data_IF_513773128782
#
_entry.id   IF_513773128782
#
_cell.length_a   1.000
_cell.length_b   1.000
_cell.length_c   1.000
_cell.angle_alpha   90.00
_cell.angle_beta   90.00
_cell.angle_gamma   90.00
#
_symmetry.space_group_name_H-M   'P 1'
#
loop_
_entity.id
_entity.type
_entity.pdbx_description
1 polymer ?
#
# COMPACT_ATOMS: atom_id res chain seq x y z
N UNK A 1 4.53 29.55 15.36
CA UNK A 1 3.28 29.41 16.11
C UNK A 1 3.23 27.68 16.55
N UNK A 2 3.07 27.68 17.77
CA UNK A 2 3.23 25.93 18.13
C UNK A 2 2.37 25.15 18.00
N UNK A 3 2.34 23.93 17.02
CA UNK A 3 0.71 23.39 17.03
C UNK A 3 1.11 22.41 17.71
N UNK A 4 -0.22 21.97 18.62
CA UNK A 4 -0.90 21.18 19.45
C UNK A 4 -0.98 19.89 18.83
N UNK A 5 0.01 18.57 18.80
CA UNK A 5 -0.21 17.39 17.88
C UNK A 5 -0.84 15.98 19.12
N UNK A 6 -1.37 16.94 20.44
CA UNK A 6 -1.81 16.37 21.36
C UNK A 6 -3.37 16.64 22.35
N UNK A 7 -4.11 16.90 20.76
CA UNK A 7 -5.22 17.46 21.58
C UNK A 7 -6.06 16.47 22.16
N UNK A 8 -6.10 15.08 21.20
CA UNK A 8 -6.92 14.30 22.20
C UNK A 8 -6.33 12.78 22.06
N UNK A 9 -6.68 11.81 22.47
CA UNK A 9 -6.20 10.34 22.66
C UNK A 9 -6.87 9.87 21.71
N UNK A 10 -6.46 9.07 20.53
CA UNK A 10 -7.04 7.41 19.44
C UNK A 10 -6.06 6.34 20.19
N UNK A 11 -6.47 5.75 20.52
CA UNK A 11 -6.29 4.15 19.99
C UNK A 11 -7.19 3.18 19.06
N UNK A 12 -5.87 3.83 17.75
CA UNK A 12 -6.72 2.91 17.17
C UNK A 12 -6.55 1.69 16.61
N UNK A 13 -5.58 1.26 17.55
CA UNK A 13 -5.04 -0.37 17.71
C UNK A 13 -6.32 -1.07 18.34
N UNK A 14 -6.78 -2.62 17.71
CA UNK A 14 -7.81 -2.97 17.77
C UNK A 14 -9.10 -2.00 18.08
N UNK A 15 -9.42 -0.94 17.55
CA UNK A 15 -10.53 -0.23 17.76
C UNK A 15 -11.38 0.24 16.13
N UNK A 16 -12.62 -0.14 16.31
CA UNK A 16 -13.47 0.29 15.25
C UNK A 16 -13.46 1.72 15.23
N UNK A 17 -14.02 2.19 13.95
CA UNK A 17 -14.31 3.44 13.79
C UNK A 17 -15.29 4.46 15.04
N UNK A 18 -16.48 3.38 15.44
CA UNK A 18 -17.47 3.79 16.56
C UNK A 18 -16.35 3.75 17.62
N UNK A 19 -15.54 4.34 17.80
CA UNK A 19 -14.53 4.41 19.37
C UNK A 19 -13.92 5.45 19.07
N UNK A 20 -14.23 6.64 17.94
CA UNK A 20 -13.22 7.68 17.92
C UNK A 20 -14.30 8.85 17.81
N UNK A 21 -15.89 8.52 17.53
CA UNK A 21 -16.99 9.21 17.70
C UNK A 21 -16.84 10.55 19.03
N UNK A 22 -16.75 9.51 20.43
CA UNK A 22 -16.72 10.21 21.59
C UNK A 22 -15.56 11.55 21.12
N UNK A 23 -14.57 11.11 20.89
CA UNK A 23 -12.92 12.60 21.10
C UNK A 23 -13.38 13.05 19.69
N UNK A 24 -14.52 13.05 18.69
CA UNK A 24 -14.57 13.69 17.19
C UNK A 24 -15.76 14.78 17.81
N UNK A 25 -16.35 14.23 18.52
CA UNK A 25 -17.76 14.89 19.52
C UNK A 25 -17.31 16.39 19.96
N UNK A 26 -16.24 15.80 20.76
CA UNK A 26 -16.06 16.79 21.58
C UNK A 26 -15.06 17.77 21.02
N UNK A 27 -13.50 17.43 19.76
CA UNK A 27 -12.65 18.14 19.30
C UNK A 27 -12.44 18.80 18.26
N UNK A 28 -13.78 18.26 16.88
CA UNK A 28 -14.02 18.57 15.54
C UNK A 28 -13.88 19.79 15.55
N UNK A 29 -13.06 20.82 15.55
CA UNK A 29 -13.12 22.18 15.31
C UNK A 29 -14.14 22.79 14.22
N UNK A 30 -14.78 21.66 13.19
CA UNK A 30 -15.57 22.60 12.55
C UNK A 30 -17.04 21.92 12.38
N UNK A 31 -17.54 21.13 14.08
CA UNK A 31 -19.03 20.81 14.34
C UNK A 31 -18.71 21.06 15.87
N UNK A 32 -18.89 22.05 16.52
CA UNK A 32 -18.86 22.59 17.88
C UNK A 32 -20.46 22.09 18.27
N UNK A 33 -20.81 21.21 19.40
CA UNK A 33 -21.72 20.42 20.01
C UNK A 33 -22.96 20.96 19.89
N UNK A 34 -22.93 22.50 19.58
CA UNK A 34 -24.51 23.28 19.90
C UNK A 34 -24.95 24.04 18.62
N UNK A 35 -24.27 23.45 17.06
CA UNK A 35 -24.66 24.87 16.51
C UNK A 35 -25.68 23.75 15.37
N UNK A 36 -26.49 24.39 15.24
CA UNK A 36 -28.17 23.65 14.11
C UNK A 36 -27.95 24.03 13.06
N UNK A 37 -26.41 24.95 12.31
CA UNK A 37 -26.64 25.48 10.77
C UNK A 37 -25.41 24.98 11.04
N UNK A 38 -24.35 24.76 9.64
CA UNK A 38 -23.29 24.52 10.01
C UNK A 38 -22.66 25.53 9.00
N UNK A 39 -21.07 26.15 9.64
CA UNK A 39 -21.10 27.10 8.95
C UNK A 39 -20.86 27.09 7.19
N UNK A 40 -20.71 27.80 6.43
CA UNK A 40 -20.79 28.69 5.09
C UNK A 40 -19.16 27.95 4.89
N UNK A 41 -18.82 28.72 5.20
CA UNK A 41 -16.68 28.72 5.11
C UNK A 41 -15.99 28.19 6.46
N UNK A 42 -15.18 27.41 5.56
CA UNK A 42 -14.09 26.66 6.76
C UNK A 42 -12.86 27.49 6.57
N UNK A 43 -12.25 28.31 7.78
CA UNK A 43 -11.08 29.11 7.61
C UNK A 43 -9.92 27.69 7.90
N UNK A 44 -9.26 27.54 6.76
CA UNK A 44 -7.98 26.66 6.86
C UNK A 44 -6.79 26.61 8.08
N UNK A 45 -6.81 28.12 8.10
CA UNK A 45 -5.48 28.65 8.69
C UNK A 45 -6.30 28.90 10.11
N UNK A 46 -7.32 28.15 10.37
CA UNK A 46 -7.21 28.10 12.37
C UNK A 46 -6.43 27.54 12.59
N UNK A 47 -5.92 28.09 13.94
CA UNK A 47 -5.03 27.16 14.63
C UNK A 47 -6.12 25.86 15.32
N UNK A 48 -7.33 26.21 16.21
CA UNK A 48 -7.82 24.92 16.06
C UNK A 48 -8.02 23.89 15.00
N UNK A 49 -8.18 23.73 13.69
CA UNK A 49 -8.37 23.21 12.72
C UNK A 49 -6.99 22.47 12.46
N UNK A 50 -5.88 23.27 12.38
CA UNK A 50 -4.59 22.82 12.42
C UNK A 50 -4.02 21.83 13.03
N UNK A 51 -4.20 22.05 14.49
CA UNK A 51 -4.20 21.42 15.39
C UNK A 51 -5.14 20.07 15.85
N UNK A 52 -6.42 20.42 15.43
CA UNK A 52 -6.81 19.06 15.30
C UNK A 52 -6.24 17.88 14.22
N UNK A 53 -6.16 18.47 12.66
CA UNK A 53 -5.18 17.72 11.88
C UNK A 53 -4.27 17.37 12.14
N UNK A 54 -3.40 17.89 12.80
CA UNK A 54 -1.68 17.02 13.14
C UNK A 54 -1.51 16.18 14.03
N UNK A 55 -2.98 16.40 15.28
CA UNK A 55 -3.48 15.84 16.06
C UNK A 55 -3.94 14.65 15.25
N UNK A 56 -4.72 14.17 14.79
CA UNK A 56 -5.58 13.17 14.03
C UNK A 56 -4.21 12.52 13.11
N UNK A 57 -3.00 13.30 12.19
CA UNK A 57 -2.09 12.18 11.64
C UNK A 57 -1.16 11.49 12.71
N UNK A 58 -1.08 12.44 13.85
CA UNK A 58 -0.20 11.70 14.85
C UNK A 58 -1.07 10.76 15.43
N UNK A 59 -1.74 10.70 15.99
CA UNK A 59 -2.77 9.22 16.21
C UNK A 59 -3.23 8.53 15.56
N UNK A 60 -3.40 8.70 14.34
CA UNK A 60 -3.58 7.58 13.52
C UNK A 60 -2.58 6.83 12.64
N UNK A 61 -1.57 7.53 12.94
CA UNK A 61 0.30 7.33 12.08
C UNK A 61 0.01 7.17 11.12
N UNK A 62 -0.89 8.28 10.38
CA UNK A 62 -0.53 9.11 9.25
C UNK A 62 -1.78 8.43 8.69
N UNK A 63 -2.52 8.97 8.99
CA UNK A 63 -4.24 7.96 8.46
C UNK A 63 -4.15 6.75 8.16
N UNK A 64 -3.87 5.68 8.73
CA UNK A 64 -2.92 4.79 8.75
C UNK A 64 -2.21 3.92 7.57
N UNK A 65 -1.68 4.88 7.16
CA UNK A 65 -0.34 4.64 6.05
C UNK A 65 0.81 4.22 6.97
N UNK A 66 1.12 4.29 7.99
CA UNK A 66 2.26 4.11 8.81
C UNK A 66 1.74 3.21 10.05
N UNK A 67 1.09 1.99 10.51
CA UNK A 67 0.72 1.36 11.09
C UNK A 67 1.85 0.26 11.69
N UNK A 68 3.01 0.44 11.33
CA UNK A 68 3.90 -1.02 11.61
C UNK A 68 5.12 0.09 12.26
N UNK A 69 4.90 1.57 12.18
CA UNK A 69 6.39 2.28 12.45
C UNK A 69 5.79 2.38 13.94
N UNK A 70 6.98 2.83 14.28
CA UNK A 70 6.72 3.15 16.67
C UNK A 70 6.87 4.86 16.05
N UNK A 71 6.01 4.93 17.44
CA UNK A 71 5.29 6.19 17.60
C UNK A 71 6.56 7.07 17.57
N UNK A 72 7.80 6.95 17.74
CA UNK A 72 8.94 8.19 17.56
C UNK A 72 9.37 8.28 16.29
N UNK A 73 9.14 7.16 15.27
CA UNK A 73 9.55 6.95 13.63
C UNK A 73 8.34 8.07 13.26
N UNK A 74 7.13 7.69 13.89
CA UNK A 74 6.02 8.46 13.39
C UNK A 74 6.23 9.97 13.80
N UNK A 75 6.47 10.49 14.98
CA UNK A 75 6.64 11.28 15.32
C UNK A 75 7.70 12.44 14.31
N UNK A 76 8.44 11.78 14.47
CA UNK A 76 9.75 12.06 13.67
C UNK A 76 9.91 12.05 11.71
N UNK A 77 8.87 11.46 11.46
CA UNK A 77 7.86 11.80 10.16
C UNK A 77 7.19 12.81 10.33
N UNK A 78 6.46 13.38 10.91
CA UNK A 78 5.43 14.24 11.38
C UNK A 78 6.49 15.67 11.67
N UNK A 79 7.54 15.91 12.19
CA UNK A 79 8.25 16.53 12.63
C UNK A 79 8.87 17.24 10.89
N UNK A 80 9.44 16.09 10.59
CA UNK A 80 10.01 16.71 9.00
C UNK A 80 8.93 17.24 8.10
N UNK A 81 7.76 16.24 8.00
CA UNK A 81 6.95 17.31 7.13
C UNK A 81 6.51 18.78 7.72
N UNK A 82 6.18 18.74 8.98
CA UNK A 82 5.76 20.25 9.60
C UNK A 82 6.98 21.21 9.18
N UNK A 83 8.06 20.85 8.95
CA UNK A 83 9.13 21.41 8.89
C UNK A 83 9.29 21.90 7.42
N UNK A 84 8.82 21.15 6.09
CA UNK A 84 8.36 21.48 4.92
C UNK A 84 7.68 22.24 4.82
N UNK A 85 6.19 22.13 5.74
CA UNK A 85 5.31 22.54 5.28
C UNK A 85 5.08 23.69 5.67
N UNK A 86 6.09 24.81 6.37
CA UNK A 86 6.49 25.81 6.94
C UNK A 86 6.74 26.58 6.05
N UNK A 87 7.51 25.67 4.64
CA UNK A 87 7.69 26.67 3.77
C UNK A 87 6.72 26.22 2.35
N UNK A 88 6.57 25.13 2.49
CA UNK A 88 5.82 24.69 0.99
C UNK A 88 4.02 24.45 1.65
N UNK A 89 3.44 25.33 0.99
CA UNK A 89 1.88 25.00 1.77
C UNK A 89 1.56 23.95 1.29
N UNK A 90 1.73 23.07 0.01
CA UNK A 90 1.37 21.87 -0.67
C UNK A 90 1.29 20.97 0.57
N UNK A 91 1.90 20.94 1.18
CA UNK A 91 2.19 19.85 3.02
C UNK A 91 0.87 20.24 3.62
N UNK A 92 0.41 21.35 4.28
CA UNK A 92 -0.86 21.45 4.85
C UNK A 92 -1.94 20.82 4.13
N UNK A 93 -2.06 21.33 3.09
CA UNK A 93 -2.78 20.58 1.83
C UNK A 93 -3.39 19.85 1.83
N UNK A 94 -2.42 18.67 1.52
CA UNK A 94 -2.21 17.90 1.57
C UNK A 94 -3.06 16.62 2.64
N UNK A 95 -2.00 17.00 3.79
CA UNK A 95 -2.05 16.61 4.96
C UNK A 95 -3.78 16.48 5.55
N UNK A 96 -4.36 18.38 5.33
CA UNK A 96 -5.71 18.32 5.06
C UNK A 96 -6.64 17.75 4.56
N UNK A 97 -5.97 17.27 3.38
CA UNK A 97 -7.38 16.39 2.34
C UNK A 97 -6.99 14.79 2.76
N UNK A 98 -6.35 14.35 3.24
CA UNK A 98 -6.31 12.80 3.82
C UNK A 98 -7.02 12.68 4.84
N UNK A 99 -6.78 14.03 5.65
CA UNK A 99 -7.75 14.34 7.23
C UNK A 99 -9.27 14.21 6.97
N UNK A 100 -9.35 15.06 6.05
CA UNK A 100 -10.98 15.18 5.59
C UNK A 100 -11.76 14.10 4.89
N UNK A 101 -10.78 13.22 4.42
CA UNK A 101 -11.42 11.69 3.48
C UNK A 101 -11.55 11.06 4.50
N UNK A 102 -10.92 10.75 6.15
CA UNK A 102 -11.06 10.14 6.93
C UNK A 102 -12.12 10.47 7.48
N UNK A 103 -12.07 11.45 7.98
CA UNK A 103 -13.54 12.16 9.15
C UNK A 103 -14.56 11.81 8.09
N UNK A 104 -14.83 12.09 6.94
CA UNK A 104 -15.91 12.07 5.97
C UNK A 104 -16.05 10.45 6.04
N UNK A 105 -15.47 9.29 5.99
CA UNK A 105 -15.62 8.40 6.45
C UNK A 105 -16.24 7.94 7.59
N UNK A 106 -15.21 7.91 8.67
CA UNK A 106 -16.12 7.65 10.16
C UNK A 106 -17.56 7.97 9.86
N UNK A 107 -17.84 9.53 10.23
CA UNK A 107 -19.04 9.83 10.12
C UNK A 107 -19.97 9.24 8.88
N UNK A 108 -19.80 8.81 7.66
CA UNK A 108 -20.96 7.91 6.76
C UNK A 108 -20.51 6.77 7.49
N UNK A 109 -19.84 5.76 7.74
CA UNK A 109 -20.15 4.27 8.30
C UNK A 109 -21.22 4.26 9.73
N UNK A 110 -20.72 5.73 10.56
CA UNK A 110 -21.61 5.89 11.55
C UNK A 110 -22.93 6.53 11.07
N UNK A 111 -23.85 6.55 10.32
CA UNK A 111 -24.77 6.96 9.80
C UNK A 111 -25.30 8.49 9.97
N UNK A 112 -24.11 9.24 10.55
CA UNK A 112 -23.68 10.81 10.53
C UNK A 112 -23.42 11.77 9.72
N UNK A 113 -24.76 11.65 8.52
CA UNK A 113 -24.71 11.81 6.93
C UNK A 113 -24.29 13.37 7.07
N UNK A 114 -24.94 14.13 7.60
CA UNK A 114 -24.85 15.46 7.75
C UNK A 114 -23.27 16.09 7.70
N UNK A 115 -22.40 15.67 9.10
CA UNK A 115 -21.31 15.58 9.18
C UNK A 115 -20.22 15.35 7.99
N UNK A 116 -20.80 14.15 7.20
CA UNK A 116 -20.06 13.70 6.29
C UNK A 116 -19.99 14.60 4.82
N UNK A 117 -21.47 14.91 4.46
CA UNK A 117 -21.56 15.54 3.65
C UNK A 117 -20.75 17.32 3.91
N UNK A 118 -20.79 17.49 5.25
CA UNK A 118 -20.35 18.74 5.44
C UNK A 118 -18.25 19.01 5.31
N UNK A 119 -18.04 17.62 5.68
CA UNK A 119 -16.41 17.58 5.56
C UNK A 119 -16.11 16.77 4.24
N UNK A 120 -16.97 16.73 3.46
CA UNK A 120 -16.89 16.74 2.18
C UNK A 120 -16.89 17.64 1.56
N UNK A 121 -17.64 18.52 1.57
CA UNK A 121 -18.25 20.13 0.58
C UNK A 121 -17.69 20.76 0.94
N UNK A 122 -16.99 21.69 2.10
CA UNK A 122 -16.52 21.85 2.67
C UNK A 122 -15.22 21.79 3.15
N UNK A 123 -14.57 20.65 3.15
CA UNK A 123 -13.20 20.91 3.53
C UNK A 123 -12.52 19.90 2.26
N UNK A 124 -13.08 18.67 1.81
CA UNK A 124 -12.34 18.00 1.36
C UNK A 124 -12.14 18.17 -0.21
N UNK A 125 -13.53 18.79 -0.87
CA UNK A 125 -13.16 19.37 -2.19
C UNK A 125 -12.84 20.88 -2.20
N UNK A 126 -12.39 21.60 -0.97
CA UNK A 126 -11.44 22.79 -1.75
C UNK A 126 -10.21 22.95 -1.44
N UNK A 127 -9.90 21.62 0.00
CA UNK A 127 -8.18 21.42 -0.51
C UNK A 127 -7.92 20.33 -1.35
N UNK A 128 -8.82 19.44 -1.42
CA UNK A 128 -8.35 19.01 -3.04
C UNK A 128 -8.39 20.25 -4.53
N UNK A 129 -8.44 20.94 -4.39
CA UNK A 129 -8.20 21.95 -5.18
C UNK A 129 -7.14 22.64 -5.07
N UNK A 130 -7.12 23.03 -4.35
CA UNK A 130 -5.42 23.84 -3.75
C UNK A 130 -4.72 23.07 -3.96
N UNK A 131 -4.58 21.72 -3.63
CA UNK A 131 -3.82 20.55 -3.85
C UNK A 131 -2.88 20.23 -5.34
N UNK A 132 -4.12 20.49 -6.08
CA UNK A 132 -4.59 20.63 -7.65
C UNK A 132 -3.49 21.23 -8.37
N UNK A 133 -4.58 22.62 -7.86
CA UNK A 133 -3.52 24.18 -8.56
C UNK A 133 -2.27 24.43 -8.12
N UNK A 134 -1.45 23.92 -7.11
CA UNK A 134 -0.17 24.26 -6.56
C UNK A 134 0.48 22.55 -7.63
N UNK A 135 -0.01 21.76 -7.69
CA UNK A 135 0.50 20.73 -8.28
C UNK A 135 0.61 21.43 -9.87
N UNK A 136 -0.60 21.87 -10.67
CA UNK A 136 -0.27 22.42 -11.69
C UNK A 136 0.39 23.45 -12.24
N UNK A 137 0.20 24.62 -11.29
CA UNK A 137 1.55 25.79 -11.14
C UNK A 137 3.02 25.04 -11.31
N UNK A 138 3.50 24.28 -9.85
CA UNK A 138 4.93 24.73 -9.76
C UNK A 138 5.39 22.95 -9.92
N UNK A 139 4.76 21.91 -10.44
CA UNK A 139 5.78 20.75 -10.53
C UNK A 139 6.40 20.84 -11.95
N UNK A 140 6.53 21.61 -13.09
CA UNK A 140 6.90 21.88 -14.08
C UNK A 140 8.06 22.86 -13.65
N UNK A 141 7.34 24.19 -13.19
CA UNK A 141 8.64 24.91 -13.22
C UNK A 141 9.68 24.99 -11.85
N UNK A 142 9.40 24.29 -10.97
CA UNK A 142 10.15 24.10 -9.46
C UNK A 142 11.81 23.77 -10.11
N UNK A 143 12.49 24.25 -9.25
CA UNK A 143 14.43 24.24 -9.36
C UNK A 143 14.59 23.73 -8.03
N UNK A 144 13.49 23.56 -6.93
CA UNK A 144 14.05 23.08 -5.76
C UNK A 144 13.93 22.10 -5.33
N UNK A 145 14.67 21.36 -4.76
CA UNK A 145 14.59 20.22 -4.02
C UNK A 145 13.60 19.38 -3.13
N UNK A 146 13.52 20.38 -1.79
CA UNK A 146 12.52 20.17 -0.94
C UNK A 146 11.32 20.93 -1.32
N UNK A 147 11.42 21.35 -2.15
CA UNK A 147 9.74 21.85 -3.23
C UNK A 147 9.33 20.56 -3.70
N UNK A 148 10.14 19.61 -4.86
CA UNK A 148 9.93 18.79 -5.67
C UNK A 148 9.80 17.45 -4.49
N UNK A 149 10.01 17.50 -3.63
CA UNK A 149 9.68 16.21 -2.63
C UNK A 149 7.99 16.16 -2.29
N UNK A 150 8.19 17.28 -1.37
CA UNK A 150 7.01 18.16 -1.31
C UNK A 150 5.52 17.67 -2.11
N UNK A 151 5.61 18.15 -3.64
CA UNK A 151 4.64 18.08 -4.73
C UNK A 151 5.31 16.11 -4.74
N UNK A 152 5.84 15.45 -5.11
CA UNK A 152 5.62 14.09 -5.02
C UNK A 152 5.15 13.41 -3.72
N UNK A 153 5.48 13.72 -2.47
CA UNK A 153 4.49 13.12 -1.44
C UNK A 153 3.07 13.67 -1.75
N UNK A 154 2.89 14.51 -2.10
CA UNK A 154 1.35 15.38 -2.15
C UNK A 154 0.46 14.26 -3.28
N UNK A 155 1.32 14.63 -4.76
CA UNK A 155 1.07 13.35 -5.20
C UNK A 155 0.54 12.02 -5.13
N UNK A 156 1.51 11.35 -4.26
CA UNK A 156 1.13 10.10 -3.72
C UNK A 156 0.26 9.98 -3.03
N UNK A 157 0.37 10.81 -1.94
CA UNK A 157 -1.09 10.80 -1.05
C UNK A 157 -2.74 11.06 -1.76
N UNK A 158 -2.20 12.18 -2.53
CA UNK A 158 -3.78 12.08 -3.63
C UNK A 158 -4.13 11.15 -4.50
N UNK A 159 -2.91 9.86 -4.78
CA UNK A 159 -2.90 9.01 -5.58
C UNK A 159 -3.81 7.67 -4.82
N UNK A 160 -2.92 7.75 -3.43
CA UNK A 160 -2.69 6.73 -2.41
C UNK A 160 -4.85 6.63 -1.74
N UNK A 161 -5.37 7.73 -1.51
CA UNK A 161 -6.69 8.02 -1.44
C UNK A 161 -7.93 7.86 -2.43
N UNK A 162 -7.31 7.54 -3.66
CA UNK A 162 -8.21 7.25 -5.21
C UNK A 162 -7.63 6.38 -5.69
N UNK A 163 -7.50 5.48 -4.97
CA UNK A 163 -6.67 4.31 -5.87
C UNK A 163 -8.08 3.31 -6.40
N UNK A 164 -9.17 3.50 -6.58
CA UNK A 164 -10.15 2.45 -6.93
C UNK A 164 -10.60 3.49 -8.35
N UNK A 165 -9.92 4.93 -9.11
CA UNK A 165 -9.95 5.63 -9.68
C UNK A 165 -9.75 4.20 -11.52
N UNK A 166 -10.57 4.46 -12.21
CA UNK A 166 -10.12 4.12 -13.74
C UNK A 166 -9.10 4.60 -14.25
N UNK A 167 -8.40 5.80 -13.82
CA UNK A 167 -7.23 6.47 -13.97
C UNK A 167 -5.85 6.01 -13.45
N UNK A 168 -6.17 5.46 -12.41
CA UNK A 168 -4.89 5.03 -11.72
C UNK A 168 -3.81 4.59 -11.98
N UNK A 169 -3.91 4.32 -13.33
CA UNK A 169 -2.45 3.79 -14.24
C UNK A 169 -1.39 5.30 -14.28
N UNK A 170 -2.12 6.07 -15.01
CA UNK A 170 -2.00 7.19 -15.15
C UNK A 170 -1.19 8.27 -14.38
N UNK A 171 -1.94 8.18 -12.94
CA UNK A 171 -1.82 8.84 -11.71
C UNK A 171 -0.31 8.31 -11.11
N UNK A 172 -0.36 7.11 -11.49
CA UNK A 172 0.47 5.94 -10.86
C UNK A 172 2.14 6.55 -11.60
N UNK A 173 1.79 6.75 -13.17
CA UNK A 173 3.19 7.01 -14.03
C UNK A 173 3.61 8.27 -13.39
N UNK A 174 2.42 8.97 -13.00
CA UNK A 174 3.25 10.59 -12.92
C UNK A 174 3.60 10.81 -11.63
N UNK A 175 2.85 9.86 -10.50
CA UNK A 175 4.03 10.06 -9.17
C UNK A 175 5.18 9.13 -9.56
N UNK A 176 5.28 8.34 -9.83
CA UNK A 176 6.64 7.72 -10.99
C UNK A 176 7.68 9.05 -10.83
N UNK A 177 7.46 10.01 -12.17
CA UNK A 177 7.80 10.65 -12.81
C UNK A 177 8.53 11.57 -11.68
N UNK A 178 7.78 11.91 -11.22
CA UNK A 178 7.57 12.93 -10.13
C UNK A 178 8.95 12.68 -8.91
N UNK A 179 9.51 11.04 -8.82
CA UNK A 179 9.98 10.57 -7.69
C UNK A 179 11.57 10.62 -8.71
N UNK A 180 11.66 10.05 -9.90
CA UNK A 180 12.63 10.45 -10.70
C UNK A 180 13.18 11.52 -10.58
N UNK A 181 12.30 13.09 -10.66
CA UNK A 181 12.93 14.11 -10.94
C UNK A 181 13.56 14.44 -9.82
N UNK A 182 12.92 14.40 -8.96
CA UNK A 182 13.29 14.42 -7.46
C UNK A 182 14.42 13.97 -7.10
N UNK A 183 14.94 12.24 -7.55
CA UNK A 183 16.25 11.32 -7.19
C UNK A 183 17.03 12.59 -8.45
N UNK A 184 17.16 13.16 -9.66
CA UNK A 184 17.59 13.63 -10.34
C UNK A 184 18.32 14.99 -9.55
N UNK A 185 17.44 15.94 -8.86
CA UNK A 185 18.04 16.72 -8.52
C UNK A 185 18.42 16.81 -6.92
N UNK A 186 18.54 15.62 -6.49
CA UNK A 186 18.96 15.21 -4.89
C UNK A 186 20.41 15.19 -5.55
N UNK A 187 20.68 15.03 -6.63
CA UNK A 187 22.13 14.71 -7.01
C UNK A 187 23.03 15.71 -7.11
N UNK A 188 22.02 16.94 -7.44
CA UNK A 188 22.76 17.97 -7.50
C UNK A 188 23.01 18.63 -6.23
N UNK A 189 22.35 18.60 -5.59
CA UNK A 189 22.01 18.97 -4.30
C UNK A 189 23.12 18.64 -3.41
N UNK A 190 23.05 17.47 -3.27
CA UNK A 190 23.85 16.40 -2.59
C UNK A 190 25.32 16.80 -1.73
N UNK A 191 25.62 17.95 -2.59
CA UNK A 191 27.08 18.46 -1.83
C UNK A 191 27.37 19.68 -0.72
N UNK A 192 25.89 20.18 -0.88
CA UNK A 192 25.26 21.45 -0.04
C UNK A 192 24.12 21.71 0.06
N UNK A 193 23.79 20.40 1.03
CA UNK A 193 22.70 20.22 1.75
C UNK A 193 22.00 20.63 3.03
N UNK A 194 21.04 21.25 3.38
CA UNK A 194 20.77 22.03 4.42
C UNK A 194 19.94 21.21 5.51
N UNK A 195 19.79 21.13 6.23
CA UNK A 195 18.59 21.04 7.55
C UNK A 195 17.23 20.77 6.91
N UNK A 196 16.94 21.75 6.03
CA UNK A 196 16.08 21.57 5.09
C UNK A 196 15.42 20.46 4.01
N UNK A 197 16.79 20.70 2.94
CA UNK A 197 17.07 19.45 2.34
C UNK A 197 17.31 17.59 3.25
N UNK A 198 17.47 17.87 4.52
CA UNK A 198 17.64 16.65 5.37
C UNK A 198 16.39 16.42 5.17
N UNK A 199 15.50 16.98 5.90
CA UNK A 199 13.99 16.48 6.06
C UNK A 199 13.65 16.41 4.80
N UNK A 200 13.66 16.84 3.54
CA UNK A 200 13.14 16.35 2.29
C UNK A 200 13.52 14.59 2.16
N UNK A 201 14.89 14.77 2.39
CA UNK A 201 15.66 13.22 2.19
C UNK A 201 15.02 12.37 2.81
N UNK A 202 14.29 12.60 4.29
CA UNK A 202 14.16 11.62 4.78
C UNK A 202 12.29 10.82 4.45
N UNK A 203 11.95 12.06 4.20
CA UNK A 203 10.44 12.32 2.98
C UNK A 203 10.38 11.51 2.07
N UNK A 204 11.40 11.79 1.28
CA UNK A 204 11.28 10.72 -0.13
C UNK A 204 11.76 9.58 -0.22
N UNK A 205 12.56 9.14 0.63
CA UNK A 205 13.15 7.85 1.13
C UNK A 205 11.80 7.10 1.21
N UNK A 206 10.90 7.33 2.56
CA UNK A 206 9.94 6.82 2.76
C UNK A 206 8.49 6.62 1.46
N UNK A 207 8.21 8.25 1.02
CA UNK A 207 7.59 7.88 0.13
C UNK A 207 8.56 6.75 -0.86
N UNK A 208 9.21 7.11 -1.31
CA UNK A 208 9.82 5.73 -2.89
C UNK A 208 9.77 4.68 -2.21
N UNK A 209 9.77 4.49 -0.97
CA UNK A 209 9.70 3.10 -0.19
C UNK A 209 8.28 2.66 -0.71
N UNK A 210 7.11 3.50 0.26
CA UNK A 210 5.82 3.09 0.12
C UNK A 210 5.59 3.19 -1.70
N UNK A 211 5.69 3.96 -2.56
CA UNK A 211 5.51 3.37 -4.29
C UNK A 211 5.96 2.42 -4.67
N UNK A 212 7.51 2.21 -4.24
CA UNK A 212 7.95 1.05 -4.39
C UNK A 212 6.78 -0.42 -4.00
N UNK A 213 6.02 -0.54 -3.19
CA UNK A 213 5.42 -1.22 -2.34
C UNK A 213 4.80 -1.79 -3.24
N UNK A 214 3.81 -0.29 -3.89
CA UNK A 214 2.32 -0.17 -4.26
C UNK A 214 2.81 -0.52 -6.21
N UNK A 215 3.62 -0.36 -6.44
CA UNK A 215 4.27 -0.50 -7.77
C UNK A 215 4.21 -2.48 -8.07
N UNK A 216 5.41 -2.47 -6.92
CA UNK A 216 5.20 -4.72 -7.31
C UNK A 216 4.22 -5.02 -6.99
N UNK A 217 3.23 -5.00 -6.06
CA UNK A 217 1.36 -5.85 -5.89
C UNK A 217 0.87 -5.46 -7.09
N UNK A 218 0.79 -4.09 -7.61
CA UNK A 218 0.07 -3.88 -9.13
C UNK A 218 0.41 -4.38 -10.39
N UNK A 219 2.11 -4.37 -10.54
CA UNK A 219 2.32 -4.42 -11.28
C UNK A 219 2.46 -6.09 -11.94
N UNK A 220 2.05 -7.14 -10.59
CA UNK A 220 2.44 -8.36 -10.94
C UNK A 220 0.90 -8.86 -10.75
N UNK A 221 0.08 -8.13 -10.05
CA UNK A 221 -1.36 -8.17 -10.27
C UNK A 221 -2.58 -7.81 -11.21
N UNK A 222 -1.88 -6.90 -12.00
CA UNK A 222 -2.23 -6.19 -13.10
C UNK A 222 -2.93 -6.61 -14.07
N UNK A 223 -3.85 -6.58 -15.03
CA UNK A 223 -3.84 -7.79 -16.58
C UNK A 223 -3.27 -7.13 -17.60
N UNK A 224 -2.58 -5.01 -17.35
CA UNK A 224 -1.35 -4.76 -18.12
C UNK A 224 -0.61 -4.67 -16.78
N UNK A 225 -0.02 -4.98 -16.39
CA UNK A 225 0.83 -5.24 -15.70
C UNK A 225 2.44 -5.46 -16.93
N UNK A 226 3.35 -4.20 -16.28
CA UNK A 226 4.77 -4.25 -16.44
C UNK A 226 4.99 -3.04 -17.59
N UNK A 227 3.86 -2.52 -17.81
CA UNK A 227 3.67 -1.30 -18.77
C UNK A 227 4.14 -0.39 -18.60
N UNK A 228 4.75 0.13 -17.32
CA UNK A 228 5.71 1.51 -16.83
C UNK A 228 6.93 0.98 -17.07
N UNK A 229 7.56 1.87 -18.04
CA UNK A 229 8.82 1.79 -18.56
C UNK A 229 9.79 2.10 -17.56
N UNK A 230 10.54 1.17 -16.90
CA UNK A 230 11.61 1.20 -16.02
C UNK A 230 10.87 1.57 -14.39
N UNK A 231 11.19 -0.08 -14.16
CA UNK A 231 11.10 0.03 -12.54
C UNK A 231 12.18 0.82 -12.41
N UNK A 232 12.19 1.62 -11.28
CA UNK A 232 12.91 2.06 -10.00
C UNK A 232 13.45 0.27 -9.52
N UNK A 233 14.67 0.14 -9.88
CA UNK A 233 14.85 -1.00 -9.26
C UNK A 233 15.39 -0.94 -8.03
N UNK A 234 14.93 -1.61 -7.00
CA UNK A 234 15.36 -1.46 -5.30
C UNK A 234 16.78 -1.18 -5.37
N UNK A 235 17.52 -1.83 -5.90
CA UNK A 235 18.83 -1.78 -5.93
C UNK A 235 19.35 -0.04 -6.48
N UNK A 236 18.78 0.80 -7.55
CA UNK A 236 18.74 1.62 -7.71
C UNK A 236 18.44 2.57 -6.26
N UNK A 237 17.27 2.62 -5.55
CA UNK A 237 16.68 3.40 -4.53
C UNK A 237 17.29 2.99 -3.42
N UNK A 238 18.17 1.65 -3.12
CA UNK A 238 19.43 1.52 -2.53
C UNK A 238 20.53 2.50 -2.27
N UNK A 239 20.73 2.99 -3.74
CA UNK A 239 22.18 4.08 -3.99
C UNK A 239 21.73 5.44 -2.73
N UNK A 240 21.41 5.02 -1.70
CA UNK A 240 21.81 6.10 -0.67
C UNK A 240 22.52 5.98 0.17
N UNK A 241 23.20 4.47 0.12
CA UNK A 241 24.38 3.78 0.76
C UNK A 241 25.30 4.56 0.93
N UNK A 242 25.22 5.78 0.02
CA UNK A 242 26.93 6.87 0.02
C UNK A 242 26.34 7.88 1.04
N UNK A 243 25.69 8.07 1.93
CA UNK A 243 25.28 8.53 3.14
C UNK A 243 24.58 7.68 4.45
N UNK A 244 25.34 6.31 4.67
CA UNK A 244 25.24 5.53 5.77
C UNK A 244 25.69 5.37 6.66
N UNK A 245 26.63 6.68 6.74
CA UNK A 245 27.42 6.50 8.56
C UNK A 245 25.86 7.21 9.39
N UNK A 246 24.74 7.62 9.19
CA UNK A 246 23.65 8.02 9.33
C UNK A 246 22.58 7.64 10.19
N UNK A 247 22.46 6.29 9.49
CA UNK A 247 21.00 5.44 10.40
C UNK A 247 19.75 5.83 9.60
N UNK A 248 19.47 6.63 8.38
CA UNK A 248 18.35 7.35 7.74
C UNK A 248 17.34 6.09 6.89
N UNK A 249 16.58 5.72 7.94
CA UNK A 249 15.54 4.88 7.15
C UNK A 249 14.41 4.86 8.09
N UNK A 250 13.39 5.88 8.14
CA UNK A 250 12.20 5.62 9.01
C UNK A 250 11.50 4.38 8.33
N UNK A 251 11.61 3.50 7.38
CA UNK A 251 10.99 2.71 6.64
C UNK A 251 11.16 1.00 7.05
N UNK A 252 12.42 1.02 7.43
CA UNK A 252 13.32 0.18 7.62
C UNK A 252 14.00 -0.40 8.87
N UNK A 253 13.60 -1.24 9.86
CA UNK A 253 14.31 -1.36 11.48
C UNK A 253 15.57 -2.62 10.73
N UNK A 254 16.46 -2.29 12.20
CA UNK A 254 17.74 -2.22 12.13
C UNK A 254 18.15 -3.89 11.50
N UNK A 255 17.54 -4.74 11.56
CA UNK A 255 17.67 -6.28 10.64
C UNK A 255 17.06 -6.44 9.46
N UNK A 256 16.62 -4.98 8.59
CA UNK A 256 16.53 -5.23 7.41
C UNK A 256 14.74 -5.68 6.79
N UNK A 257 14.14 -5.70 7.87
CA UNK A 257 12.95 -5.43 8.01
C UNK A 257 11.70 -4.28 7.37
N UNK A 258 11.33 -4.36 6.32
CA UNK A 258 10.40 -3.54 6.08
C UNK A 258 8.80 -2.80 6.86
N UNK A 259 9.47 -1.83 7.35
CA UNK A 259 7.99 -1.50 7.99
C UNK A 259 6.84 -0.96 7.43
N UNK A 260 7.43 -0.18 6.27
CA UNK A 260 6.28 -0.05 5.17
C UNK A 260 5.48 -0.86 4.51
N UNK A 261 6.41 -2.44 4.26
CA UNK A 261 5.82 -3.75 3.26
C UNK A 261 5.19 -4.98 4.42
N UNK A 262 5.52 -4.88 5.53
CA UNK A 262 5.42 -5.91 6.68
C UNK A 262 6.62 -7.03 6.22
N UNK A 263 7.51 -6.82 5.89
CA UNK A 263 8.33 -8.21 5.51
C UNK A 263 9.92 -7.28 5.12
N UNK A 264 10.58 -8.89 5.70
CA UNK A 264 12.25 -8.53 5.12
C UNK A 264 12.52 -7.99 3.37
N UNK A 265 13.72 -7.60 3.89
CA UNK A 265 14.35 -7.00 2.40
C UNK A 265 14.53 -7.92 1.72
N UNK A 266 15.40 -9.46 2.16
CA UNK A 266 15.55 -10.34 1.55
C UNK A 266 14.27 -11.26 0.46
N UNK A 267 12.47 -11.31 1.39
CA UNK A 267 11.42 -11.24 0.59
C UNK A 267 11.53 -10.51 -0.28
N UNK A 268 12.00 -9.12 -0.45
CA UNK A 268 11.25 -8.30 -1.20
C UNK A 268 12.45 -8.44 -2.83
N UNK A 269 13.94 -8.68 -2.47
CA UNK A 269 14.63 -9.31 -3.42
C UNK A 269 13.87 -10.62 -4.61
N UNK A 270 13.19 -11.41 -3.65
CA UNK A 270 12.79 -12.47 -4.76
C UNK A 270 11.70 -12.19 -5.45
N UNK A 271 10.27 -11.18 -4.78
CA UNK A 271 9.62 -10.60 -5.23
C UNK A 271 9.87 -9.19 -6.41
N UNK A 272 11.05 -9.14 -6.30
CA UNK A 272 11.91 -8.14 -7.80
C UNK A 272 11.75 -9.11 -8.87
N UNK A 273 12.96 -10.41 -8.72
CA UNK A 273 12.94 -11.02 -9.35
C UNK A 273 11.56 -11.68 -10.65
N UNK A 274 10.52 -12.28 -9.65
CA UNK A 274 9.56 -12.61 -10.48
C UNK A 274 8.95 -11.01 -11.08
N UNK A 275 9.20 -10.14 -10.66
CA UNK A 275 8.62 -8.83 -11.66
C UNK A 275 9.18 -8.62 -12.42
N UNK A 276 10.96 -8.53 -12.62
CA UNK A 276 11.84 -8.88 -13.78
C UNK A 276 11.45 -10.00 -14.96
N UNK A 277 11.39 -11.01 -14.29
CA UNK A 277 11.07 -12.26 -15.56
C UNK A 277 9.46 -11.67 -16.37
N UNK A 278 8.39 -11.14 -14.89
CA UNK A 278 7.37 -11.20 -16.01
C UNK A 278 7.62 -9.72 -16.88
N UNK A 279 8.59 -9.26 -16.67
CA UNK A 279 8.64 -7.64 -17.57
C UNK A 279 9.39 -8.37 -18.75
N UNK A 280 10.47 -9.31 -18.72
CA UNK A 280 11.18 -9.76 -19.63
C UNK A 280 10.09 -11.00 -20.77
N UNK A 281 9.59 -11.68 -20.11
CA UNK A 281 8.18 -12.30 -20.68
C UNK A 281 7.57 -11.55 -21.56
N UNK A 282 7.19 -10.45 -21.02
CA UNK A 282 6.26 -9.48 -21.91
C UNK A 282 7.14 -9.04 -22.83
N UNK A 283 8.13 -8.21 -22.85
CA UNK A 283 8.35 -7.13 -23.71
C UNK A 283 9.29 -8.36 -24.81
N UNK A 284 10.10 -9.34 -24.76
CA UNK A 284 10.98 -9.92 -25.18
C UNK A 284 10.07 -11.00 -26.08
N UNK A 285 9.44 -11.78 -25.14
CA UNK A 285 8.88 -13.02 -25.82
C UNK A 285 7.24 -12.72 -26.64
N UNK A 286 6.52 -11.47 -26.15
CA UNK A 286 5.44 -11.05 -26.22
C UNK A 286 4.81 -11.90 -25.41
N UNK A 287 4.57 -12.95 -24.08
CA UNK A 287 4.14 -13.33 -23.12
C UNK A 287 3.66 -12.40 -21.92
N UNK A 288 2.65 -12.13 -21.80
CA UNK A 288 1.72 -11.52 -20.68
C UNK A 288 1.92 -12.38 -19.66
N UNK A 289 2.63 -12.55 -18.38
CA UNK A 289 2.44 -13.02 -17.39
C UNK A 289 1.60 -12.71 -16.14
N UNK A 290 1.49 -11.14 -15.81
CA UNK A 290 1.02 -10.25 -15.32
C UNK A 290 -0.64 -10.47 -14.54
N UNK A 291 -0.94 -10.65 -13.46
CA UNK A 291 -2.80 -10.71 -12.99
C UNK A 291 -3.36 -11.94 -13.34
N UNK A 292 -4.20 -11.74 -14.09
CA UNK A 292 -5.34 -12.86 -14.67
C UNK A 292 -4.58 -13.19 -15.73
N UNK A 293 -3.40 -12.99 -16.10
CA UNK A 293 -3.26 -13.32 -17.86
C UNK A 293 -1.90 -14.94 -16.72
N UNK A 294 -1.60 -14.48 -15.67
CA UNK A 294 -1.01 -15.91 -15.71
C UNK A 294 -1.92 -17.34 -15.26
N UNK A 295 -3.31 -16.56 -14.78
CA UNK A 295 -4.13 -17.54 -14.47
C UNK A 295 -5.00 -18.10 -15.67
N UNK A 296 -4.85 -17.23 -17.08
CA UNK A 296 -5.66 -17.72 -18.18
C UNK A 296 -4.15 -18.86 -18.51
N UNK A 297 -3.07 -17.71 -18.11
CA UNK A 297 -1.66 -18.78 -19.20
C UNK A 297 -1.80 -20.38 -18.29
N UNK A 298 -2.34 -20.46 -17.52
CA UNK A 298 -2.40 -21.67 -16.00
C UNK A 298 -3.38 -22.81 -17.34
N UNK A 299 -4.19 -21.96 -17.31
CA UNK A 299 -5.34 -22.97 -17.94
C UNK A 299 -5.37 -23.30 -19.52
N UNK A 300 -4.28 -22.43 -20.28
CA UNK A 300 -3.89 -22.70 -21.86
C UNK A 300 -2.83 -23.12 -22.27
N UNK A 301 -3.08 -23.81 -23.72
CA UNK A 301 -2.18 -24.53 -24.32
C UNK A 301 -0.80 -23.96 -24.13
N UNK A 302 0.13 -24.36 -23.92
CA UNK A 302 1.27 -23.52 -24.58
C UNK A 302 2.45 -24.03 -25.55
N UNK A 303 3.40 -23.20 -25.66
CA UNK A 303 4.71 -23.44 -26.40
C UNK A 303 5.21 -24.08 -25.50
N UNK A 304 5.86 -25.32 -25.83
CA UNK A 304 7.02 -25.93 -25.04
C UNK A 304 7.94 -24.90 -24.37
N UNK A 305 8.78 -24.18 -25.01
CA UNK A 305 10.06 -23.42 -24.86
C UNK A 305 9.19 -22.59 -23.68
N UNK A 306 8.53 -21.96 -23.83
CA UNK A 306 7.68 -20.95 -22.63
C UNK A 306 7.81 -21.31 -21.18
N UNK A 307 7.25 -22.55 -21.98
CA UNK A 307 6.67 -23.49 -20.33
C UNK A 307 7.63 -23.87 -19.74
N UNK A 308 9.06 -24.39 -20.57
CA UNK A 308 10.63 -24.40 -19.55
C UNK A 308 10.83 -23.28 -19.43
N UNK A 309 11.03 -22.36 -19.98
CA UNK A 309 11.80 -20.84 -19.21
C UNK A 309 10.88 -20.78 -17.73
N UNK A 310 9.31 -20.58 -18.35
CA UNK A 310 8.67 -20.49 -16.64
C UNK A 310 9.03 -21.42 -15.66
N UNK A 311 9.12 -22.49 -16.19
CA UNK A 311 9.34 -23.34 -14.84
C UNK A 311 10.62 -23.98 -14.48
N UNK A 312 11.79 -23.71 -15.36
CA UNK A 312 13.41 -23.41 -14.79
C UNK A 312 13.56 -22.46 -13.98
N UNK A 313 12.94 -20.85 -13.89
CA UNK A 313 12.65 -19.79 -13.17
C UNK A 313 11.40 -20.19 -11.98
N UNK A 314 11.24 -21.10 -11.87
CA UNK A 314 9.67 -20.97 -10.79
C UNK A 314 10.71 -22.24 -9.79
N UNK A 315 11.67 -23.26 -10.48
CA UNK A 315 12.55 -24.16 -9.35
C UNK A 315 13.73 -23.04 -8.80
N UNK A 316 14.20 -22.41 -9.74
CA UNK A 316 15.31 -21.49 -9.00
C UNK A 316 14.96 -20.75 -8.21
N UNK A 317 13.40 -19.88 -8.22
CA UNK A 317 12.99 -18.85 -7.61
C UNK A 317 12.77 -19.76 -5.74
N UNK A 318 11.77 -20.47 -6.16
CA UNK A 318 11.72 -21.65 -5.17
C UNK A 318 13.15 -22.52 -4.22
N UNK A 319 14.46 -22.48 -4.64
CA UNK A 319 15.14 -23.47 -4.71
C UNK A 319 15.93 -21.95 -3.26
N UNK A 320 15.69 -20.93 -3.95
CA UNK A 320 16.49 -19.43 -3.08
C UNK A 320 15.44 -19.20 -2.04
N UNK A 321 13.99 -19.75 -2.57
CA UNK A 321 12.72 -19.01 -1.06
C UNK A 321 13.30 -19.96 0.37
N UNK A 322 13.32 -21.97 -0.20
CA UNK A 322 14.09 -22.35 0.70
C UNK A 322 14.99 -22.30 1.20
N UNK A 323 16.16 -21.54 0.77
CA UNK A 323 17.42 -21.41 1.54
C UNK A 323 17.10 -19.95 2.23
N UNK A 324 16.20 -18.92 2.35
CA UNK A 324 15.80 -18.18 3.20
C UNK A 324 16.11 -18.66 5.13
N UNK A 325 16.61 -18.37 5.21
CA UNK A 325 16.68 -18.47 7.01
C UNK A 325 15.74 -17.36 7.67
N UNK A 326 14.72 -17.09 8.04
CA UNK A 326 13.84 -16.42 8.46
C UNK A 326 14.05 -16.35 10.04
N UNK A 327 14.50 -15.95 10.60
CA UNK A 327 14.93 -16.12 12.18
C UNK A 327 14.14 -14.69 12.53
N UNK A 328 13.28 -14.65 12.67
CA UNK A 328 13.09 -13.69 13.57
C UNK A 328 13.18 -12.81 14.56
N UNK A 329 13.99 -11.70 14.67
CA UNK A 329 14.56 -11.39 15.60
C UNK A 329 13.11 -10.36 16.46
N UNK A 330 13.52 -10.52 17.85
CA UNK A 330 12.42 -10.16 18.36
C UNK A 330 12.84 -8.79 18.63
N UNK A 331 12.11 -7.25 18.25
CA UNK A 331 12.25 -6.04 18.37
C UNK A 331 11.98 -6.12 20.04
N UNK A 332 12.54 -5.15 20.59
CA UNK A 332 12.61 -4.27 21.95
C UNK A 332 11.63 -2.88 21.61
N UNK A 333 10.24 -3.48 21.09
CA UNK A 333 9.01 -2.44 21.54
C UNK A 333 8.37 -2.99 22.38
N UNK A 334 7.68 -1.81 23.19
CA UNK A 334 6.94 -1.99 24.05
C UNK A 334 5.80 -2.50 23.80
N UNK A 335 5.42 -2.69 22.56
CA UNK A 335 3.95 -2.99 22.15
C UNK A 335 4.13 -4.06 22.02
N UNK A 336 4.21 -5.80 22.65
CA UNK A 336 4.21 -7.06 22.00
C UNK A 336 3.98 -7.32 20.52
N UNK A 337 2.63 -7.28 20.39
CA UNK A 337 1.40 -7.41 19.36
C UNK A 337 2.21 -6.78 18.42
N UNK A 338 3.10 -5.78 18.15
CA UNK A 338 3.69 -5.67 16.97
C UNK A 338 4.70 -6.60 16.35
N UNK A 339 5.55 -6.97 17.73
CA UNK A 339 6.12 -8.15 17.15
C UNK A 339 5.36 -9.07 16.46
N UNK A 340 4.62 -9.72 17.11
CA UNK A 340 3.98 -11.18 16.89
C UNK A 340 3.61 -10.19 15.16
N UNK A 341 2.74 -9.19 14.86
CA UNK A 341 2.11 -8.69 13.56
C UNK A 341 3.65 -9.06 12.33
N UNK A 342 4.53 -8.53 12.51
CA UNK A 342 6.01 -8.65 11.70
C UNK A 342 6.20 -9.57 11.54
N UNK A 343 6.37 -10.80 13.44
CA UNK A 343 6.73 -12.07 12.51
C UNK A 343 5.57 -12.90 11.53
N UNK A 344 4.00 -12.52 11.64
CA UNK A 344 3.25 -13.23 11.23
C UNK A 344 2.81 -12.96 9.59
N UNK A 345 2.82 -12.05 9.79
CA UNK A 345 3.41 -10.88 7.93
C UNK A 345 4.20 -11.79 6.97
N UNK A 346 5.11 -11.11 7.89
CA UNK A 346 6.59 -12.23 6.84
C UNK A 346 6.27 -13.75 6.59
N UNK A 347 5.75 -14.12 7.60
CA UNK A 347 5.30 -15.84 7.28
C UNK A 347 4.29 -15.90 6.26
N UNK A 348 3.36 -15.42 6.30
CA UNK A 348 1.86 -15.24 5.81
C UNK A 348 2.73 -15.19 4.19
N UNK A 349 3.64 -14.06 3.70
CA UNK A 349 4.05 -13.76 2.84
C UNK A 349 4.79 -14.95 2.18
N UNK A 350 5.80 -15.36 3.09
CA UNK A 350 6.68 -16.47 2.77
C UNK A 350 5.82 -17.97 1.89
N UNK A 351 4.77 -17.98 2.86
CA UNK A 351 4.48 -19.09 2.67
C UNK A 351 3.14 -19.17 1.15
N UNK A 352 2.40 -17.88 1.36
CA UNK A 352 1.92 -17.30 -0.55
C UNK A 352 2.78 -17.38 -1.48
N UNK A 353 4.05 -16.77 -1.39
CA UNK A 353 4.67 -17.21 -2.07
C UNK A 353 5.01 -18.22 -2.57
N UNK A 354 5.40 -19.55 -1.82
CA UNK A 354 6.15 -20.51 -1.96
C UNK A 354 4.54 -21.45 -2.80
N UNK A 355 3.04 -20.93 -2.71
CA UNK A 355 1.95 -21.24 -2.94
C UNK A 355 2.21 -21.06 -4.41
N UNK A 356 2.37 -19.41 -4.73
CA UNK A 356 2.07 -18.70 -5.95
C UNK A 356 3.06 -19.67 -6.85
N UNK A 357 4.44 -19.79 -6.57
CA UNK A 357 5.21 -20.24 -7.48
C UNK A 357 5.17 -21.72 -7.92
N UNK A 358 4.88 -22.67 -7.20
CA UNK A 358 4.42 -23.96 -6.82
C UNK A 358 3.51 -24.18 -8.03
N UNK A 359 2.26 -23.61 -7.74
CA UNK A 359 1.22 -23.65 -8.30
C UNK A 359 1.33 -22.96 -9.99
N UNK A 360 1.31 -21.64 -9.95
CA UNK A 360 1.89 -20.90 -11.38
C UNK A 360 2.91 -21.16 -12.47
N UNK A 361 3.95 -21.59 -11.62
CA UNK A 361 5.10 -21.71 -12.29
C UNK A 361 5.58 -22.64 -12.31
N UNK A 362 5.48 -23.74 -11.32
CA UNK A 362 6.15 -25.34 -11.04
C UNK A 362 5.05 -26.03 -11.98
N UNK A 363 4.20 -26.45 -11.27
CA UNK A 363 2.92 -26.81 -11.66
C UNK A 363 2.49 -26.82 -13.33
N UNK A 364 2.29 -24.81 -13.04
CA UNK A 364 1.86 -24.76 -14.88
C UNK A 364 0.57 -25.03 -14.93
N UNK A 365 -0.27 -26.33 -14.90
CA UNK A 365 -1.13 -26.45 -15.28
C UNK A 365 -2.31 -27.49 -14.53
N UNK A 366 -3.98 -27.19 -14.56
CA UNK A 366 -4.06 -28.51 -13.33
C UNK A 366 -3.78 -30.25 -13.66
N UNK A 367 -3.93 -30.46 -15.09
CA UNK A 367 -3.41 -31.64 -15.25
C UNK A 367 -2.39 -31.86 -14.37
N UNK A 368 -1.26 -31.17 -14.25
CA UNK A 368 -0.26 -31.51 -13.41
C UNK A 368 0.00 -31.67 -11.40
N UNK A 369 -1.40 -31.45 -11.49
CA UNK A 369 -1.53 -31.59 -9.60
C UNK A 369 -2.11 -32.70 -9.43
N UNK A 370 -1.56 -33.45 -8.68
CA UNK A 370 -2.11 -34.62 -8.48
C UNK A 370 -2.99 -34.31 -6.87
N UNK A 371 -3.81 -34.78 -6.59
CA UNK A 371 -4.86 -34.84 -5.41
C UNK A 371 -4.07 -34.59 -3.65
N UNK A 372 -3.47 -35.34 -4.05
CA UNK A 372 -2.17 -35.66 -3.08
C UNK A 372 -1.51 -34.17 -3.34
N UNK A 373 -1.37 -33.41 -4.04
CA UNK A 373 -0.50 -32.15 -3.99
C UNK A 373 -1.56 -31.34 -3.95
N UNK A 374 -2.53 -31.66 -4.15
CA UNK A 374 -4.25 -30.58 -4.24
C UNK A 374 -4.07 -30.55 -2.78
N UNK A 375 -4.16 -31.82 -1.84
CA UNK A 375 -4.54 -31.60 -0.54
C UNK A 375 -3.36 -31.04 0.63
N UNK A 376 -2.02 -30.80 -0.12
CA UNK A 376 -1.32 -30.16 0.61
C UNK A 376 -1.42 -29.02 0.58
N UNK A 377 -1.57 -28.38 -0.97
CA UNK A 377 -2.20 -26.62 -1.40
C UNK A 377 -3.07 -26.51 -0.44
N UNK A 378 -3.91 -26.81 -0.01
CA UNK A 378 -5.40 -26.52 0.43
C UNK A 378 -4.68 -26.30 2.23
N UNK A 379 -3.90 -27.36 2.74
CA UNK A 379 -3.84 -26.92 4.17
C UNK A 379 -2.71 -26.09 4.05
N UNK A 380 -2.24 -25.91 3.13
CA UNK A 380 -1.35 -24.60 3.37
C UNK A 380 -1.71 -23.56 3.39
N UNK A 381 -2.78 -23.19 2.61
CA UNK A 381 -3.69 -22.43 2.47
C UNK A 381 -4.34 -22.08 3.62
N UNK A 382 -5.16 -23.11 4.24
CA UNK A 382 -5.80 -23.04 5.65
C UNK A 382 -4.18 -22.60 6.34
N UNK A 383 -3.72 -23.19 7.09
CA UNK A 383 -2.22 -22.32 7.36
C UNK A 383 -1.95 -20.78 7.48
N UNK A 384 -2.33 -20.74 6.42
CA UNK A 384 -2.15 -19.22 5.57
C UNK A 384 -2.99 -18.10 6.66
N UNK A 385 -4.36 -18.23 6.22
CA UNK A 385 -5.31 -18.16 6.74
C UNK A 385 -5.79 -18.01 8.24
N UNK A 386 -5.61 -19.24 9.01
CA UNK A 386 -4.98 -19.17 10.54
C UNK A 386 -4.11 -18.27 10.95
N UNK A 387 -2.98 -17.91 10.44
CA UNK A 387 -1.88 -16.89 10.76
C UNK A 387 -2.53 -15.77 10.27
N UNK A 388 -3.11 -15.67 9.23
CA UNK A 388 -3.66 -13.73 9.15
C UNK A 388 -4.88 -13.70 10.33
N UNK A 389 -5.68 -14.86 10.74
CA UNK A 389 -6.78 -14.49 11.83
C UNK A 389 -6.16 -14.01 12.88
N UNK A 390 -5.18 -14.66 13.36
CA UNK A 390 -4.25 -14.50 14.55
C UNK A 390 -3.18 -13.47 14.18
N UNK A 391 -3.26 -12.67 13.45
CA UNK A 391 -2.39 -11.51 13.33
C UNK A 391 -3.31 -10.43 13.85
N UNK A 392 -2.54 -9.98 15.04
CA UNK A 392 -3.03 -8.58 15.96
C UNK A 392 -2.71 -7.06 14.83
N UNK A 393 -3.89 -6.79 14.89
CA UNK A 393 -4.14 -5.45 13.52
C UNK A 393 -4.43 -6.07 12.15
N UNK A 394 -4.69 -7.31 12.26
CA UNK A 394 -4.69 -7.67 10.55
C UNK A 394 -5.75 -6.81 9.54
N UNK A 395 -6.76 -5.93 10.39
CA UNK A 395 -8.15 -5.35 9.84
C UNK A 395 -7.58 -3.98 9.52
N UNK A 396 -5.93 -3.78 9.08
CA UNK A 396 -5.30 -2.06 8.92
C UNK A 396 -4.89 -2.40 7.91
N UNK A 397 -4.53 -0.95 6.86
CA UNK A 397 -3.74 -0.93 5.85
C UNK A 397 -2.09 -1.63 5.81
N UNK A 398 -1.82 -1.10 6.82
CA UNK A 398 -0.07 -1.74 6.23
C UNK A 398 0.17 -3.10 7.10
N UNK A 399 -0.69 -3.82 7.61
CA UNK A 399 -0.60 -5.36 8.16
C UNK A 399 -1.43 -6.46 7.59
N UNK A 400 -2.17 -6.17 6.94
CA UNK A 400 -3.02 -6.82 6.51
C UNK A 400 -1.97 -7.10 4.82
N UNK A 401 -1.35 -8.24 4.65
CA UNK A 401 -1.27 -8.37 3.13
C UNK A 401 -1.79 -8.98 2.36
N UNK A 402 -2.48 -7.03 1.91
CA UNK A 402 -3.71 -8.14 0.77
C UNK A 402 -3.33 -8.79 -0.50
N UNK A 403 -2.27 -8.89 -1.33
CA UNK A 403 -1.88 -9.39 -1.98
C UNK A 403 -2.03 -10.80 -1.89
N UNK A 404 -1.57 -11.45 -0.94
CA UNK A 404 -1.32 -12.71 -0.08
C UNK A 404 -2.62 -13.45 0.02
N UNK A 405 -3.46 -12.62 0.83
CA UNK A 405 -5.16 -12.93 0.87
C UNK A 405 -5.57 -13.35 -0.62
N UNK A 406 -5.30 -12.60 -1.31
CA UNK A 406 -5.79 -12.29 -2.90
C UNK A 406 -5.37 -13.65 -3.75
N UNK A 407 -3.96 -13.93 -3.66
CA UNK A 407 -4.04 -15.12 -4.17
C UNK A 407 -4.00 -16.15 -3.50
N UNK A 408 -4.60 -16.26 -2.22
CA UNK A 408 -4.75 -17.23 -1.66
C UNK A 408 -6.32 -17.66 -1.94
N UNK A 409 -7.20 -16.89 -2.08
CA UNK A 409 -8.30 -16.85 -2.91
C UNK A 409 -8.89 -16.97 -3.59
N UNK A 410 -7.51 -17.11 -5.11
CA UNK A 410 -7.66 -17.31 -6.45
C UNK A 410 -7.26 -18.68 -5.91
N UNK A 411 -6.62 -19.10 -5.78
CA UNK A 411 -5.53 -20.53 -5.71
C UNK A 411 -7.10 -21.75 -4.92
N UNK A 412 -7.57 -20.72 -3.99
CA UNK A 412 -8.76 -21.45 -3.42
C UNK A 412 -10.18 -21.91 -4.17
N UNK A 413 -10.45 -20.88 -5.28
CA UNK A 413 -11.17 -20.85 -6.39
C UNK A 413 -10.47 -22.22 -6.87
N UNK A 414 -9.97 -21.87 -8.12
CA UNK A 414 -8.99 -22.69 -8.49
C UNK A 414 -9.18 -24.81 -8.56
N UNK A 415 -9.45 -24.45 -6.81
CA UNK A 415 -9.33 -25.85 -6.32
C UNK A 415 -10.92 -26.24 -5.75
N UNK A 416 -11.94 -25.39 -6.13
CA UNK A 416 -12.85 -25.63 -6.02
C UNK A 416 -13.32 -25.60 -4.24
N UNK A 417 -12.37 -24.83 -3.63
CA UNK A 417 -12.43 -24.93 -1.91
C UNK A 417 -13.76 -23.62 -1.93
N UNK A 418 -14.77 -23.62 -2.05
CA UNK A 418 -15.52 -22.24 -1.67
C UNK A 418 -15.94 -21.92 -0.74
N UNK A 419 -15.48 -22.94 0.92
CA UNK A 419 -15.43 -22.55 1.89
C UNK A 419 -14.25 -21.43 2.30
N UNK A 420 -13.29 -21.57 1.80
CA UNK A 420 -12.23 -21.10 2.12
C UNK A 420 -12.24 -19.51 1.29
N UNK A 421 -12.73 -20.02 0.44
CA UNK A 421 -12.98 -18.71 -0.65
C UNK A 421 -14.10 -17.43 0.25
N UNK A 422 -14.83 -17.97 0.80
CA UNK A 422 -15.94 -16.80 1.67
C UNK A 422 -15.59 -16.91 2.16
N UNK A 423 -14.38 -17.27 3.15
CA UNK A 423 -13.57 -16.91 4.74
C UNK A 423 -12.39 -15.55 3.97
N UNK A 424 -11.78 -16.09 3.01
CA UNK A 424 -10.88 -14.74 2.59
C UNK A 424 -11.70 -13.58 1.67
N UNK A 425 -13.01 -13.82 1.48
CA UNK A 425 -13.73 -12.93 0.59
C UNK A 425 -14.65 -11.92 2.29
N UNK A 426 -14.66 -12.37 3.28
CA UNK A 426 -15.11 -12.07 4.92
C UNK A 426 -13.50 -11.14 5.44
N UNK A 427 -12.58 -12.20 5.10
CA UNK A 427 -11.14 -10.80 5.62
C UNK A 427 -11.18 -9.64 4.53
N UNK A 428 -11.71 -9.62 3.53
CA UNK A 428 -11.75 -8.22 2.76
C UNK A 428 -12.55 -7.57 2.90
N UNK A 429 -13.97 -8.20 3.57
CA UNK A 429 -15.05 -6.90 4.04
C UNK A 429 -14.32 -6.24 5.21
N UNK A 430 -13.91 -7.44 6.20
CA UNK A 430 -13.52 -6.84 7.24
C UNK A 430 -12.28 -5.36 7.42
N UNK A 431 -11.35 -5.96 6.49
CA UNK A 431 -10.33 -4.81 5.83
C UNK A 431 -10.89 -3.45 5.57
N UNK A 432 -12.15 -3.92 4.53
CA UNK A 432 -12.90 -2.64 3.39
C UNK A 432 -13.62 -1.41 4.42
N UNK A 433 -14.28 -2.38 5.59
CA UNK A 433 -14.58 -1.64 6.49
C UNK A 433 -13.89 -0.46 7.68
N UNK A 434 -12.78 -0.69 7.47
CA UNK A 434 -11.62 -0.32 8.30
C UNK A 434 -10.64 0.96 7.32
N UNK A 435 -11.16 0.92 5.49
CA UNK A 435 -10.82 2.37 5.01
C UNK A 435 -9.81 1.82 4.22
N UNK A 436 -9.91 0.43 3.90
CA UNK A 436 -8.96 0.25 2.63
C UNK A 436 -10.24 -0.03 1.26
N UNK A 437 -10.51 1.37 0.28
CA UNK A 437 -11.20 1.03 -0.74
C UNK A 437 -10.58 0.07 -1.76
N UNK A 438 -9.19 -0.09 -1.63
CA UNK A 438 -8.66 -1.17 -3.17
C UNK A 438 -9.27 -2.04 -2.77
N UNK A 439 -9.80 -2.54 -1.63
CA UNK A 439 -10.04 -3.73 -1.21
C UNK A 439 -11.77 -4.30 -1.95
N UNK A 440 -12.14 -3.26 -2.60
CA UNK A 440 -13.62 -3.67 -3.16
C UNK A 440 -13.67 -4.22 -4.38
N UNK A 441 -12.22 -3.46 -5.34
CA UNK A 441 -12.05 -4.33 -6.76
C UNK A 441 -11.70 -5.60 -6.50
N UNK A 442 -10.83 -6.02 -5.15
CA UNK A 442 -10.41 -7.47 -5.16
C UNK A 442 -11.42 -8.40 -5.56
N UNK A 443 -12.92 -7.62 -4.20
CA UNK A 443 -14.11 -8.63 -3.82
C UNK A 443 -14.90 -8.49 -5.18
N UNK A 444 -14.79 -7.72 -6.57
CA UNK A 444 -15.45 -7.78 -7.65
C UNK A 444 -14.54 -8.74 -8.50
N UNK A 445 -13.27 -8.65 -8.81
CA UNK A 445 -12.38 -9.25 -9.32
C UNK A 445 -12.32 -11.47 -8.78
N UNK A 446 -12.45 -11.65 -7.80
CA UNK A 446 -12.71 -12.69 -7.20
C UNK A 446 -14.59 -12.97 -7.62
N UNK A 447 -15.42 -12.27 -7.57
CA UNK A 447 -16.68 -12.96 -7.79
C UNK A 447 -16.97 -12.77 -9.46
N UNK A 448 -15.95 -12.51 -10.12
CA UNK A 448 -15.97 -12.29 -11.40
C UNK A 448 -15.45 -13.59 -12.10
N UNK A 449 -14.30 -13.91 -11.50
CA UNK A 449 -13.25 -14.88 -11.47
C UNK A 449 -13.91 -16.52 -11.17
N UNK A 450 -14.75 -16.47 -10.14
CA UNK A 450 -15.38 -17.53 -9.35
C UNK A 450 -16.48 -17.83 -10.58
N UNK A 451 -17.16 -16.82 -11.45
CA UNK A 451 -17.99 -17.14 -12.85
C UNK A 451 -17.82 -17.93 -13.34
N UNK A 452 -16.25 -17.13 -14.00
CA UNK A 452 -15.52 -17.61 -15.11
C UNK A 452 -15.08 -19.04 -15.28
N UNK A 453 -14.93 -19.57 -13.88
CA UNK A 453 -14.02 -20.68 -13.46
C UNK A 453 -15.14 -22.04 -13.48
N UNK A 454 -16.29 -21.18 -13.04
CA UNK A 454 -18.10 -22.36 -13.31
C UNK A 454 -18.01 -22.63 -14.52
N UNK A 455 -18.17 -21.35 -15.48
CA UNK A 455 -18.64 -21.36 -16.73
C UNK A 455 -17.56 -21.97 -17.76
N UNK A 456 -16.12 -22.36 -17.65
CA UNK A 456 -14.79 -22.71 -17.96
C UNK A 456 -14.67 -21.88 -19.03
N UNK A 457 -15.22 -20.20 -19.35
CA UNK A 457 -14.78 -19.31 -20.50
C UNK A 457 -13.52 -18.45 -20.23
N UNK A 458 -12.82 -19.62 -20.15
CA UNK A 458 -10.92 -18.68 -20.21
C UNK A 458 -10.97 -17.30 -20.43
N UNK A 459 -11.61 -17.46 -21.32
CA UNK A 459 -10.66 -15.99 -22.61
C UNK A 459 -11.04 -14.67 -21.75
N UNK A 460 -12.15 -14.88 -20.85
CA UNK A 460 -12.77 -14.24 -20.10
C UNK A 460 -12.13 -13.76 -18.52
N UNK A 461 -11.39 -14.68 -18.44
CA UNK A 461 -10.36 -14.52 -17.12
C UNK A 461 -9.77 -13.04 -16.91
N UNK A 462 -9.19 -12.25 -18.20
CA UNK A 462 -8.76 -10.72 -18.54
C UNK A 462 -9.47 -10.45 -18.46
N UNK A 463 -10.08 -9.24 -17.45
CA UNK A 463 -10.88 -8.18 -17.46
C UNK A 463 -10.10 -7.10 -17.08
N UNK A 464 -9.43 -5.87 -17.84
CA UNK A 464 -9.00 -4.90 -17.70
C UNK A 464 -9.69 -3.65 -16.99
N UNK A 465 -11.18 -3.67 -16.94
CA UNK A 465 -12.01 -2.91 -16.25
C UNK A 465 -11.92 -3.26 -14.74
N UNK A 466 -11.84 -4.38 -14.28
CA UNK A 466 -11.40 -5.22 -13.10
C UNK A 466 -10.05 -5.07 -12.49
N UNK A 467 -9.30 -4.44 -13.27
CA UNK A 467 -8.24 -4.15 -12.68
C UNK A 467 -7.84 -2.70 -11.38
N UNK A 468 -6.91 -3.65 -10.69
CA UNK A 468 -7.08 -2.29 -9.01
C UNK A 468 -5.34 -2.41 -8.83
N UNK A 469 -5.40 -1.08 -7.77
CA UNK A 469 -3.58 -1.03 -7.20
C UNK A 469 -4.00 -1.76 -6.17
N UNK A 470 -2.66 -2.28 -5.38
CA UNK A 470 -2.54 -3.15 -4.40
C UNK A 470 -1.61 -2.72 -3.54
N UNK A 471 -1.99 -2.00 -2.34
CA UNK A 471 -0.89 -1.37 -1.65
C UNK A 471 -0.90 -2.70 -0.30
#
# INVERSE_FOLDING_TARGET
MQLNRFLFELSWKDKEFVDFIPAFNQFDPLLPQNIKNFPMDVDMSDPAYLNFVWTLASKTKFFYHLPLQTDEATNEFLDNLYKLGTEFPIVQSVTSFACSILMKQIYSTHNMKDRADYWDEQVRLNVLKQCIDLLDERVDTTTNFAEMVTLSFASYILFACNLSSPTWRTQFESCHALLVRARQMFNEVKNRYNALHTAALKILNLVSTWFHGAQFYTQISSDDGCDIPGVVNYANFETFKGVENNGYTIATSQDGFSLAFGYSLKLGTLLNQIYGFIYQMKREEGVNLGGSNLLKYFFSNKTRDIEAQVKVFGYELNMQLQKLNLQYHRFDYADFRRNATLKNTELILKQTLELYINIFYIAGSPQKITELKKQLYVSQIQDVLELFISTPYHSTAGAASHWCLYICAVISLLFNETRLVNHFMECFQLINKNGIYSVERSLLKLKHLKTILVTKNYDGIVDPTQDFVQI
#
